data_IF_027343996288
#
_entry.id   IF_027343996288
#
_cell.length_a   1.000
_cell.length_b   1.000
_cell.length_c   1.000
_cell.angle_alpha   90.00
_cell.angle_beta   90.00
_cell.angle_gamma   90.00
#
_symmetry.space_group_name_H-M   'P 1'
#
loop_
_entity.id
_entity.type
_entity.pdbx_description
1 polymer ?
#
# COMPACT_ATOMS: atom_id res chain seq x y z
N UNK A 1 20.28 -20.01 14.05
CA UNK A 1 19.65 -18.86 14.35
C UNK A 1 19.11 -18.25 13.09
N UNK A 2 17.37 -17.86 12.96
CA UNK A 2 16.89 -17.40 11.93
C UNK A 2 17.43 -16.37 11.56
N UNK A 3 17.99 -15.79 10.44
CA UNK A 3 18.47 -14.50 10.21
C UNK A 3 17.06 -13.48 10.25
N UNK A 4 17.45 -12.47 10.85
CA UNK A 4 16.48 -11.38 11.13
C UNK A 4 16.01 -10.77 9.94
N UNK A 5 14.75 -11.02 9.72
CA UNK A 5 13.91 -10.27 8.83
C UNK A 5 14.37 -8.62 8.38
N UNK A 6 14.64 -8.21 7.17
CA UNK A 6 14.63 -7.05 7.05
C UNK A 6 13.54 -6.39 6.39
N UNK A 7 12.68 -5.27 6.55
CA UNK A 7 11.94 -5.10 6.09
C UNK A 7 11.83 -3.62 5.53
N UNK A 8 11.36 -3.33 4.33
CA UNK A 8 11.39 -2.20 4.12
C UNK A 8 9.84 -1.29 3.51
N UNK A 9 9.29 -0.43 4.73
CA UNK A 9 8.32 -0.24 4.89
C UNK A 9 7.86 1.43 4.14
N UNK A 10 6.99 1.80 3.39
CA UNK A 10 6.91 3.16 2.57
C UNK A 10 5.70 3.34 2.78
N UNK A 11 5.27 4.41 3.13
CA UNK A 11 4.11 4.96 3.79
C UNK A 11 3.81 4.89 5.17
N UNK A 12 5.18 4.34 5.98
CA UNK A 12 5.13 3.99 7.76
C UNK A 12 4.77 4.75 8.46
N UNK A 13 4.81 6.50 8.67
CA UNK A 13 4.01 7.27 9.55
C UNK A 13 2.74 7.30 9.85
N UNK A 14 1.71 6.72 9.25
CA UNK A 14 0.30 6.72 9.63
C UNK A 14 -0.28 5.72 9.38
N UNK A 15 -1.50 4.94 10.15
CA UNK A 15 -2.71 4.29 9.73
C UNK A 15 -1.85 2.79 9.17
N UNK A 16 -2.45 2.17 8.64
CA UNK A 16 -1.79 0.89 8.33
C UNK A 16 -0.18 0.37 8.24
N UNK A 17 0.51 1.57 7.54
CA UNK A 17 2.25 1.52 7.71
C UNK A 17 2.68 1.41 8.86
N UNK A 18 2.20 2.24 10.36
CA UNK A 18 2.68 2.83 11.50
C UNK A 18 2.50 1.24 12.16
N UNK A 19 0.97 1.03 11.64
CA UNK A 19 0.73 -0.58 12.31
C UNK A 19 1.41 -1.72 12.34
N UNK A 20 1.99 -1.71 10.72
CA UNK A 20 2.91 -2.40 10.48
C UNK A 20 3.82 -2.62 10.51
N UNK A 21 4.29 -1.56 10.79
CA UNK A 21 5.73 -1.45 11.44
C UNK A 21 6.33 -1.94 13.06
N UNK A 22 4.89 -1.40 13.97
CA UNK A 22 4.73 -1.90 15.43
C UNK A 22 4.53 -3.64 15.13
N UNK A 23 3.41 -4.08 14.49
CA UNK A 23 3.65 -5.44 15.00
C UNK A 23 4.57 -6.28 13.59
N UNK A 24 5.45 -5.44 13.18
CA UNK A 24 6.92 -6.56 12.51
C UNK A 24 7.93 -6.55 13.58
N UNK A 25 8.21 -5.28 13.94
CA UNK A 25 8.92 -5.02 15.07
C UNK A 25 8.58 -5.93 16.27
N UNK A 26 7.30 -5.57 16.72
CA UNK A 26 7.13 -6.73 17.89
C UNK A 26 7.36 -8.23 17.57
N UNK A 27 7.19 -8.65 15.92
CA UNK A 27 7.51 -9.95 15.30
C UNK A 27 9.25 -10.05 15.33
N UNK A 28 10.24 -9.43 15.93
CA UNK A 28 11.74 -9.09 15.52
C UNK A 28 11.89 -8.77 14.35
N UNK A 29 11.47 -8.66 13.43
CA UNK A 29 12.05 -8.16 12.20
C UNK A 29 12.69 -6.83 12.28
N UNK A 30 13.69 -6.71 11.06
CA UNK A 30 14.63 -5.04 11.29
C UNK A 30 13.26 -4.27 10.26
N UNK A 31 13.70 -2.98 10.55
CA UNK A 31 12.45 -2.01 9.65
C UNK A 31 13.30 -0.71 9.40
N UNK A 32 13.03 -0.41 8.11
CA UNK A 32 13.26 0.89 7.68
C UNK A 32 12.18 1.81 6.94
N UNK A 33 12.10 2.49 7.60
CA UNK A 33 10.80 2.67 7.51
C UNK A 33 10.65 4.22 6.45
N UNK A 34 9.87 4.98 6.09
CA UNK A 34 9.53 5.71 4.78
C UNK A 34 8.73 6.44 4.57
N UNK A 35 8.38 7.68 4.88
CA UNK A 35 7.56 8.46 4.78
C UNK A 35 7.76 10.20 4.37
N UNK A 36 7.03 11.25 4.15
CA UNK A 36 7.39 12.37 3.91
C UNK A 36 8.09 12.84 5.37
N UNK A 37 6.93 12.68 5.89
CA UNK A 37 7.60 13.19 7.43
C UNK A 37 8.02 12.38 8.53
N UNK A 38 9.75 13.33 8.33
CA UNK A 38 11.04 12.70 8.91
C UNK A 38 10.66 12.68 10.60
N UNK A 39 10.12 13.76 11.13
CA UNK A 39 9.85 13.71 12.53
C UNK A 39 9.33 12.80 13.27
N UNK A 40 8.15 12.30 12.54
CA UNK A 40 7.14 10.85 12.97
C UNK A 40 7.55 10.03 12.42
N UNK A 41 8.72 9.87 11.25
CA UNK A 41 9.50 8.84 10.96
C UNK A 41 10.42 8.32 12.58
N UNK A 42 11.41 9.50 12.60
CA UNK A 42 12.55 9.24 13.55
C UNK A 42 11.47 8.78 15.23
N UNK A 43 10.50 9.60 15.22
CA UNK A 43 9.73 9.17 16.57
C UNK A 43 9.47 7.87 16.62
N UNK A 44 8.46 7.30 15.59
CA UNK A 44 8.20 5.70 15.29
C UNK A 44 9.48 5.00 15.68
N UNK A 45 10.59 4.90 14.73
CA UNK A 45 11.81 4.35 15.13
C UNK A 45 12.09 4.36 16.14
N UNK A 46 12.41 5.29 17.07
CA UNK A 46 12.84 5.58 18.46
C UNK A 46 12.06 4.54 19.27
N UNK A 47 11.13 4.94 19.42
CA UNK A 47 10.00 3.83 19.72
C UNK A 47 9.81 2.48 19.77
N UNK A 48 10.53 1.97 18.43
CA UNK A 48 10.21 0.88 17.97
C UNK A 48 11.76 0.21 18.89
N UNK A 49 12.80 0.91 18.45
CA UNK A 49 14.38 0.45 19.09
C UNK A 49 15.56 0.40 17.84
N UNK A 50 16.61 0.85 18.80
CA UNK A 50 17.44 1.63 17.92
C UNK A 50 18.35 0.68 16.52
N UNK A 51 17.08 -0.76 16.18
CA UNK A 51 17.96 -1.47 14.98
C UNK A 51 16.80 -0.92 14.20
N UNK A 52 15.88 -0.12 13.97
CA UNK A 52 15.08 0.03 13.02
C UNK A 52 15.59 1.74 12.54
N UNK A 53 15.50 2.13 11.51
CA UNK A 53 15.90 3.03 10.91
C UNK A 53 14.56 3.95 9.85
N UNK A 54 14.92 5.84 10.27
CA UNK A 54 13.92 6.43 9.95
C UNK A 54 14.29 6.47 8.52
N UNK A 55 13.95 6.60 7.07
CA UNK A 55 14.55 6.95 5.96
C UNK A 55 13.54 7.94 5.14
N UNK A 56 13.81 9.14 5.38
CA UNK A 56 12.29 9.94 4.66
C UNK A 56 12.60 9.93 3.22
N UNK A 57 11.40 9.91 2.73
CA UNK A 57 10.79 9.65 1.21
C UNK A 57 9.62 10.13 0.78
N UNK A 58 9.81 10.98 -0.16
CA UNK A 58 8.68 11.29 -0.79
C UNK A 58 8.37 10.23 -2.47
N UNK A 59 7.46 9.68 -2.35
CA UNK A 59 7.54 8.70 -4.02
C UNK A 59 7.46 9.61 -4.88
N UNK A 60 6.63 10.81 -4.50
CA UNK A 60 6.60 11.86 -6.16
C UNK A 60 7.62 12.43 -6.53
N UNK A 61 8.62 12.30 -5.45
CA UNK A 61 10.06 13.18 -6.12
C UNK A 61 11.11 11.96 -6.74
N UNK A 62 11.82 12.04 -7.35
CA UNK A 62 12.20 11.33 -8.23
C UNK A 62 14.21 11.32 -7.67
N UNK A 63 14.74 12.49 -6.81
CA UNK A 63 15.71 12.70 -6.32
C UNK A 63 15.68 12.12 -5.02
N UNK A 64 14.33 12.30 -3.95
CA UNK A 64 14.21 11.62 -3.02
C UNK A 64 13.90 10.02 -2.64
N UNK A 65 13.35 9.28 -4.25
CA UNK A 65 13.50 8.23 -4.70
C UNK A 65 14.84 7.64 -4.63
N UNK A 66 15.65 8.20 -5.50
CA UNK A 66 17.17 8.06 -5.90
C UNK A 66 17.74 8.11 -3.97
N UNK A 67 17.93 9.06 -3.40
CA UNK A 67 18.43 9.28 -2.12
C UNK A 67 18.08 8.33 -0.68
N UNK A 68 16.91 8.20 -1.12
CA UNK A 68 16.44 6.30 -0.44
C UNK A 68 16.81 5.59 -0.59
N UNK A 69 17.19 5.17 -1.67
CA UNK A 69 17.13 3.94 -2.67
C UNK A 69 19.12 3.91 -1.76
N UNK A 70 19.59 4.76 -1.76
CA UNK A 70 21.31 4.56 -1.99
C UNK A 70 21.00 4.44 -0.41
N UNK A 71 20.42 4.81 0.55
CA UNK A 71 20.59 4.53 1.58
C UNK A 71 20.14 3.14 2.38
N UNK A 72 19.16 2.32 1.94
CA UNK A 72 18.41 1.36 1.68
C UNK A 72 19.62 0.06 1.30
N UNK A 73 19.60 0.69 0.36
CA UNK A 73 21.04 -0.18 -0.58
C UNK A 73 22.41 -0.24 0.33
N UNK A 74 22.86 0.82 1.23
CA UNK A 74 23.99 0.91 2.42
C UNK A 74 23.63 0.01 3.84
N UNK A 75 22.54 -0.14 3.92
CA UNK A 75 21.98 -1.19 5.13
C UNK A 75 22.17 -2.51 4.58
N UNK A 76 22.21 -2.99 3.17
CA UNK A 76 22.50 -4.24 2.78
C UNK A 76 20.75 -4.54 1.89
N UNK A 77 20.99 -5.91 1.39
CA UNK A 77 19.24 -6.59 0.63
C UNK A 77 18.45 -6.39 1.93
N UNK A 78 17.41 -6.15 1.23
CA UNK A 78 15.99 -6.41 2.24
C UNK A 78 15.26 -7.84 1.86
N UNK A 79 14.75 -8.49 2.93
CA UNK A 79 13.55 -9.35 2.71
C UNK A 79 12.31 -9.05 1.78
N UNK A 80 11.60 -7.68 2.15
CA UNK A 80 10.43 -7.59 2.09
C UNK A 80 10.56 -5.85 1.50
N UNK A 81 9.77 -5.61 0.31
CA UNK A 81 9.75 -4.37 0.30
C UNK A 81 8.24 -3.74 0.38
N UNK A 82 7.55 -3.10 1.05
CA UNK A 82 5.70 -2.79 0.96
C UNK A 82 5.88 -1.37 1.24
N UNK A 83 4.73 -1.38 -0.26
CA UNK A 83 4.63 -0.14 -0.61
C UNK A 83 3.20 0.36 -0.47
N UNK A 84 3.14 1.27 0.89
CA UNK A 84 1.65 1.89 1.08
C UNK A 84 1.45 3.34 0.95
N UNK A 85 2.09 3.94 0.76
CA UNK A 85 2.28 5.33 0.39
C UNK A 85 1.20 5.38 -0.73
N UNK A 86 -0.09 6.44 -0.17
CA UNK A 86 -1.06 6.67 -1.09
C UNK A 86 -1.74 8.36 -0.80
N UNK A 87 -2.46 8.83 -1.79
CA UNK A 87 -2.98 9.87 -1.20
C UNK A 87 -4.77 9.75 -1.69
N UNK A 88 -5.46 10.22 -1.07
CA UNK A 88 -6.59 10.27 -1.47
C UNK A 88 -7.81 11.71 -1.08
N UNK A 89 -8.49 11.86 -2.12
CA UNK A 89 -9.58 12.67 -1.89
C UNK A 89 -10.75 12.37 -2.58
N UNK A 90 -11.65 12.36 -1.49
CA UNK A 90 -12.98 12.17 -1.99
C UNK A 90 -13.85 13.45 -2.51
N UNK A 91 -14.69 13.16 -3.51
CA UNK A 91 -15.88 14.30 -3.53
C UNK A 91 -16.38 14.26 -5.07
N UNK A 92 -17.13 14.78 -5.55
CA UNK A 92 -17.72 14.77 -6.65
C UNK A 92 -16.79 15.43 -8.01
N UNK A 93 -17.00 14.99 -9.22
CA UNK A 93 -15.96 14.92 -10.37
C UNK A 93 -16.11 16.50 -10.30
N UNK A 94 -16.84 17.13 -10.30
CA UNK A 94 -17.37 18.19 -10.94
C UNK A 94 -16.40 19.41 -9.49
N UNK A 95 -16.05 19.06 -8.39
CA UNK A 95 -15.60 19.34 -6.80
C UNK A 95 -14.35 19.21 -6.81
N UNK A 96 -13.33 18.36 -7.41
CA UNK A 96 -12.03 17.87 -7.02
C UNK A 96 -11.07 18.79 -7.95
N UNK A 97 -10.18 19.48 -7.28
CA UNK A 97 -9.16 19.90 -7.77
C UNK A 97 -8.19 19.45 -8.73
N UNK A 98 -8.18 19.96 -9.64
CA UNK A 98 -7.20 19.40 -10.84
C UNK A 98 -5.56 18.81 -10.47
N UNK A 99 -5.38 19.75 -9.93
CA UNK A 99 -3.86 19.71 -9.42
C UNK A 99 -3.90 18.52 -8.36
N UNK A 100 -4.53 18.68 -7.55
CA UNK A 100 -5.32 17.46 -6.07
C UNK A 100 -4.87 16.01 -6.90
N UNK A 101 -6.21 16.04 -7.96
CA UNK A 101 -6.14 14.83 -8.87
C UNK A 101 -4.87 14.59 -9.53
N UNK A 102 -4.13 15.32 -9.91
CA UNK A 102 -3.00 14.78 -10.76
C UNK A 102 -1.96 14.46 -9.55
N UNK A 103 -1.76 15.23 -8.81
CA UNK A 103 -0.68 14.61 -7.37
C UNK A 103 -1.32 13.29 -6.88
N UNK A 104 -2.93 12.77 -6.66
CA UNK A 104 -2.84 11.50 -6.39
C UNK A 104 -2.72 10.30 -7.43
N UNK A 105 -2.58 10.86 -8.77
CA UNK A 105 -2.04 9.60 -9.88
C UNK A 105 -0.53 9.47 -9.89
N UNK A 106 0.26 10.55 -9.69
CA UNK A 106 1.57 10.56 -8.96
C UNK A 106 2.44 10.24 -8.24
N UNK A 107 1.46 10.23 -7.00
CA UNK A 107 1.54 10.04 -5.74
C UNK A 107 0.87 8.01 -5.51
N UNK A 108 0.14 7.98 -5.82
CA UNK A 108 -0.62 6.18 -6.21
C UNK A 108 0.15 5.39 -7.07
N UNK A 109 0.14 5.73 -8.33
CA UNK A 109 0.14 5.12 -9.32
C UNK A 109 1.92 5.15 -9.85
N UNK A 110 2.60 6.61 -10.00
CA UNK A 110 3.46 7.09 -10.56
C UNK A 110 4.66 6.17 -9.57
N UNK A 111 4.67 7.14 -8.04
CA UNK A 111 5.76 6.57 -6.84
C UNK A 111 5.27 5.07 -6.97
N UNK A 112 4.22 3.88 -7.03
CA UNK A 112 3.96 2.70 -6.88
C UNK A 112 5.05 1.73 -7.87
N UNK A 113 5.04 2.99 -9.37
CA UNK A 113 5.73 2.25 -10.36
C UNK A 113 7.67 2.39 -9.75
N UNK A 114 7.71 3.83 -9.63
CA UNK A 114 8.36 4.62 -9.33
C UNK A 114 9.58 2.86 -8.58
N UNK A 115 8.93 2.74 -7.11
CA UNK A 115 9.23 1.74 -5.98
C UNK A 115 9.02 0.32 -6.53
N UNK A 116 8.81 0.10 -7.50
CA UNK A 116 8.30 -1.37 -8.13
C UNK A 116 9.85 -1.47 -8.93
N UNK A 117 9.80 -0.38 -10.17
CA UNK A 117 11.36 -0.61 -10.74
C UNK A 117 12.65 -0.34 -9.46
N UNK A 118 12.89 0.12 -8.15
CA UNK A 118 13.70 -0.08 -8.02
C UNK A 118 13.83 -1.39 -6.51
N UNK A 119 12.89 -1.66 -6.62
CA UNK A 119 12.66 -3.16 -5.53
C UNK A 119 13.98 -4.58 -6.30
N UNK A 120 14.26 -4.62 -7.32
CA UNK A 120 14.92 -5.47 -7.83
C UNK A 120 16.51 -5.67 -7.67
N UNK A 121 16.96 -4.42 -7.08
CA UNK A 121 17.91 -3.75 -6.80
C UNK A 121 18.23 -3.88 -5.62
N UNK A 122 17.23 -3.66 -4.73
CA UNK A 122 17.32 -3.33 -2.90
C UNK A 122 17.01 -5.08 -2.19
N UNK A 123 15.99 -5.89 -3.15
CA UNK A 123 15.99 -7.13 -2.42
C UNK A 123 16.56 -8.27 -2.95
N UNK A 124 16.71 -9.06 -2.12
CA UNK A 124 17.71 -10.07 -2.08
C UNK A 124 16.95 -10.79 -3.36
N UNK A 125 17.54 -11.83 -3.46
CA UNK A 125 17.21 -13.12 -4.44
C UNK A 125 15.84 -13.92 -4.04
N UNK A 126 14.84 -13.85 -4.36
CA UNK A 126 13.13 -14.41 -4.37
C UNK A 126 12.48 -13.56 -3.10
N UNK A 127 13.28 -12.33 -2.64
CA UNK A 127 12.49 -10.95 -1.79
C UNK A 127 11.48 -11.09 -2.35
N UNK A 128 10.23 -10.23 -1.34
CA UNK A 128 8.94 -9.84 -1.91
C UNK A 128 8.72 -8.59 -1.61
N UNK A 129 8.12 -8.24 -3.00
CA UNK A 129 7.75 -6.91 -3.47
C UNK A 129 6.04 -6.64 -3.12
N UNK A 130 5.35 -6.06 -2.10
CA UNK A 130 4.62 -5.97 -2.23
C UNK A 130 4.03 -4.36 -2.54
N UNK A 131 2.86 -4.18 -3.02
CA UNK A 131 1.63 -3.39 -3.56
C UNK A 131 0.56 -3.04 -3.25
N UNK A 132 0.37 -1.68 -2.68
CA UNK A 132 -1.11 -1.64 -1.95
C UNK A 132 -2.11 -0.92 -3.04
N UNK A 133 -3.18 -1.70 -3.68
CA UNK A 133 -4.50 -1.20 -4.70
C UNK A 133 -5.37 -1.27 -3.44
N UNK A 134 -6.36 -1.76 -3.55
CA UNK A 134 -7.81 -1.35 -2.85
C UNK A 134 -8.84 -2.08 -3.42
N UNK A 135 -9.80 -2.54 -2.62
CA UNK A 135 -11.29 -2.69 -3.31
C UNK A 135 -11.94 -1.55 -4.16
N UNK A 136 -11.34 -0.37 -4.02
CA UNK A 136 -11.79 0.80 -5.25
C UNK A 136 -10.96 0.63 -6.44
N UNK A 137 -10.18 -0.42 -6.37
CA UNK A 137 -9.19 -0.77 -7.85
C UNK A 137 -10.15 -1.61 -8.72
N UNK A 138 -11.32 -2.75 -7.45
CA UNK A 138 -11.37 -3.68 -8.43
C UNK A 138 -13.12 -3.62 -9.12
N UNK A 139 -13.27 -1.94 -8.80
CA UNK A 139 -14.66 -1.53 -9.51
C UNK A 139 -14.34 0.22 -9.52
N UNK A 140 -15.19 0.63 -10.09
CA UNK A 140 -14.91 2.41 -9.88
C UNK A 140 -16.20 2.94 -9.14
N UNK A 141 -15.56 3.59 -8.13
CA UNK A 141 -16.48 4.29 -7.14
C UNK A 141 -17.64 5.81 -6.98
N UNK A 142 -18.45 6.32 -6.86
CA UNK A 142 -18.45 7.11 -6.54
C UNK A 142 -17.76 7.90 -5.87
N UNK A 143 -17.20 9.22 -5.83
CA UNK A 143 -16.43 10.01 -4.87
C UNK A 143 -15.30 9.86 -4.75
N UNK A 144 -14.80 8.85 -5.38
CA UNK A 144 -13.42 8.14 -5.61
C UNK A 144 -12.98 7.58 -6.96
N UNK A 145 -13.13 8.73 -8.04
CA UNK A 145 -13.12 8.42 -9.37
C UNK A 145 -11.40 8.13 -9.88
N UNK A 146 -10.80 9.37 -9.38
CA UNK A 146 -9.28 9.49 -9.23
C UNK A 146 -8.55 8.25 -8.77
N UNK A 147 -8.50 8.14 -7.07
CA UNK A 147 -8.63 7.50 -6.48
C UNK A 147 -8.34 5.48 -7.02
N UNK A 148 -9.73 5.46 -7.56
CA UNK A 148 -9.94 4.21 -8.04
C UNK A 148 -9.29 3.68 -9.17
N UNK A 149 -9.07 4.72 -9.81
CA UNK A 149 -8.72 4.72 -10.83
C UNK A 149 -7.04 4.31 -11.03
N UNK A 150 -6.06 5.05 -9.92
CA UNK A 150 -5.32 4.81 -9.37
C UNK A 150 -5.04 3.24 -8.70
N UNK A 151 -6.24 2.78 -8.05
CA UNK A 151 -5.60 1.53 -7.40
C UNK A 151 -5.82 0.42 -8.34
N UNK A 152 -7.15 0.69 -9.32
CA UNK A 152 -7.00 -0.47 -10.65
C UNK A 152 -5.81 -0.31 -11.39
N UNK A 153 -4.81 0.89 -11.58
CA UNK A 153 -3.46 0.81 -12.37
C UNK A 153 -2.72 0.20 -11.43
N UNK A 154 -2.49 0.23 -10.12
CA UNK A 154 -1.75 -0.35 -8.86
C UNK A 154 -1.95 -2.17 -9.12
N UNK A 155 -3.37 -2.54 -9.37
CA UNK A 155 -3.73 -3.71 -9.31
C UNK A 155 -3.07 -4.27 -10.83
N UNK A 156 -2.95 -3.72 -11.51
CA UNK A 156 -2.71 -4.63 -13.42
C UNK A 156 -0.79 -4.39 -12.80
N UNK A 157 -0.47 -3.13 -12.59
CA UNK A 157 0.90 -3.39 -12.55
C UNK A 157 1.20 -4.66 -11.55
N UNK A 158 1.11 -4.71 -10.58
CA UNK A 158 1.00 -5.57 -9.85
C UNK A 158 1.00 -7.18 -10.42
N UNK A 159 -0.12 -7.28 -11.26
CA UNK A 159 -0.27 -8.79 -11.73
C UNK A 159 0.68 -8.82 -12.97
N UNK A 160 1.40 -7.46 -13.98
CA UNK A 160 1.92 -7.96 -14.65
C UNK A 160 3.63 -8.26 -14.44
N UNK A 161 3.77 -7.19 -13.19
CA UNK A 161 5.23 -7.61 -12.43
C UNK A 161 5.19 -8.51 -11.81
N UNK A 162 3.83 -9.43 -11.39
CA UNK A 162 3.81 -11.11 -11.15
C UNK A 162 4.33 -12.07 -12.40
N UNK A 163 4.34 -11.80 -13.34
CA UNK A 163 4.51 -12.39 -14.62
C UNK A 163 6.05 -12.40 -15.34
N UNK A 164 6.20 -10.75 -14.98
CA UNK A 164 7.47 -10.68 -15.99
C UNK A 164 8.96 -10.80 -15.02
N UNK A 165 8.48 -10.71 -13.27
CA UNK A 165 9.87 -11.31 -12.53
C UNK A 165 9.51 -12.88 -11.97
N UNK A 166 9.13 -13.54 -12.43
CA UNK A 166 8.12 -14.92 -11.95
C UNK A 166 9.52 -15.66 -11.58
N UNK A 167 9.98 -16.44 -10.73
CA UNK A 167 11.32 -17.19 -10.20
C UNK A 167 12.36 -15.90 -9.73
N UNK A 168 12.42 -14.65 -10.09
CA UNK A 168 13.13 -13.49 -9.73
C UNK A 168 12.46 -13.15 -7.89
N UNK A 169 11.71 -12.58 -8.07
CA UNK A 169 11.31 -12.20 -6.79
C UNK A 169 9.25 -12.25 -6.65
N UNK A 170 9.63 -12.18 -5.25
CA UNK A 170 7.35 -12.62 -4.71
C UNK A 170 6.92 -11.44 -5.26
N UNK A 171 6.56 -11.12 -5.69
CA UNK A 171 5.45 -9.91 -6.46
C UNK A 171 4.29 -10.32 -5.54
N UNK A 172 3.32 -9.43 -4.67
CA UNK A 172 3.02 -9.76 -3.88
C UNK A 172 1.33 -8.33 -4.01
N UNK A 173 0.26 -8.47 -3.66
CA UNK A 173 -1.16 -7.12 -4.51
C UNK A 173 -1.64 -7.54 -2.42
N UNK A 174 -1.82 -6.03 -2.39
CA UNK A 174 -2.83 -5.79 -0.79
C UNK A 174 -3.66 -4.76 -1.28
N UNK A 175 -4.99 -5.62 -1.01
CA UNK A 175 -6.30 -5.17 -1.08
C UNK A 175 -7.11 -4.70 -0.06
N UNK A 176 -6.87 -3.61 0.53
CA UNK A 176 -7.95 -3.41 1.50
C UNK A 176 -9.22 -2.81 1.28
N UNK A 177 -9.90 -3.14 1.99
CA UNK A 177 -11.29 -2.57 2.64
C UNK A 177 -11.21 -1.34 3.07
N UNK A 178 -12.00 -0.68 3.75
CA UNK A 178 -12.18 0.40 5.00
C UNK A 178 -11.74 0.02 6.29
N UNK A 179 -10.36 0.79 6.31
CA UNK A 179 -9.75 0.40 7.10
C UNK A 179 -9.26 2.03 8.38
N UNK A 180 -9.37 2.40 9.53
CA UNK A 180 -9.83 3.45 10.28
C UNK A 180 -8.18 3.99 10.36
N UNK A 181 -8.27 5.00 9.55
CA UNK A 181 -7.08 5.68 9.27
C UNK A 181 -7.88 7.63 9.07
N UNK A 182 -6.72 7.83 8.96
CA UNK A 182 -6.65 9.62 8.75
C UNK A 182 -7.09 9.65 7.09
N UNK A 183 -7.05 8.19 6.14
CA UNK A 183 -7.48 8.81 4.78
C UNK A 183 -8.87 8.44 4.36
N UNK A 184 -9.47 7.31 5.22
CA UNK A 184 -10.54 7.24 5.51
C UNK A 184 -11.80 7.95 5.83
N UNK A 185 -11.29 8.73 7.31
CA UNK A 185 -12.03 9.40 7.84
C UNK A 185 -12.10 10.94 6.90
N UNK A 186 -11.73 11.15 5.81
CA UNK A 186 -12.42 12.09 5.31
C UNK A 186 -13.56 11.76 3.84
N UNK A 187 -14.02 10.38 4.28
CA UNK A 187 -15.35 10.11 3.56
C UNK A 187 -16.63 10.49 4.32
N UNK A 188 -17.30 10.92 4.01
CA UNK A 188 -18.80 11.52 4.71
C UNK A 188 -20.12 10.41 4.99
N UNK A 189 -19.49 9.02 4.45
CA UNK A 189 -20.39 8.03 4.28
C UNK A 189 -20.28 7.02 5.58
N UNK A 190 -21.32 6.38 6.13
CA UNK A 190 -21.26 4.63 6.86
C UNK A 190 -20.19 3.75 5.93
N UNK A 191 -19.43 3.62 6.22
CA UNK A 191 -17.80 2.45 5.75
C UNK A 191 -18.40 1.20 6.18
N UNK A 192 -19.23 0.06 5.07
CA UNK A 192 -19.12 -0.83 5.60
C UNK A 192 -18.20 -2.00 6.15
N UNK A 193 -18.04 -2.31 7.23
CA UNK A 193 -17.08 -3.57 7.78
C UNK A 193 -15.60 -3.21 7.81
N UNK A 194 -15.90 -2.08 8.22
CA UNK A 194 -14.43 -1.04 8.60
C UNK A 194 -13.59 -1.95 9.53
N UNK A 195 -12.53 -2.00 9.65
CA UNK A 195 -11.32 -2.46 10.38
C UNK A 195 -10.59 -1.27 11.00
N UNK A 196 -9.77 -2.16 12.33
CA UNK A 196 -8.73 -1.29 12.66
C UNK A 196 -7.28 -1.39 11.86
N UNK A 197 -6.43 -0.07 11.87
CA UNK A 197 -4.89 -0.35 11.45
C UNK A 197 -4.30 -1.69 11.85
N UNK A 198 -4.47 -1.98 13.72
CA UNK A 198 -3.75 -3.18 14.08
C UNK A 198 -4.52 -4.63 13.48
N UNK A 199 -5.67 -4.55 12.98
CA UNK A 199 -6.47 -5.93 12.17
C UNK A 199 -5.76 -5.67 10.72
N UNK A 200 -5.74 -4.94 10.14
CA UNK A 200 -5.35 -4.74 9.00
C UNK A 200 -4.09 -5.31 8.56
N UNK A 201 -2.77 -4.64 9.70
CA UNK A 201 -1.63 -5.11 10.11
C UNK A 201 -1.32 -6.39 10.26
N UNK A 202 -2.01 -6.97 11.07
CA UNK A 202 -2.43 -8.65 11.22
C UNK A 202 -2.35 -9.35 10.03
N UNK A 203 -3.55 -9.36 9.26
CA UNK A 203 -4.34 -9.57 8.14
C UNK A 203 -3.33 -9.81 6.97
N UNK A 204 -2.46 -8.52 6.77
CA UNK A 204 -1.39 -8.27 5.70
C UNK A 204 -0.10 -9.38 6.13
N UNK A 205 0.23 -8.99 7.58
CA UNK A 205 1.60 -9.84 7.75
C UNK A 205 1.11 -11.64 7.19
N UNK A 206 0.16 -11.92 8.06
CA UNK A 206 -0.49 -13.61 7.36
C UNK A 206 -0.37 -13.88 6.23
N UNK A 207 -1.37 -12.86 5.63
CA UNK A 207 -1.69 -13.00 4.04
C UNK A 207 -0.38 -12.85 3.23
N UNK A 208 0.91 -12.13 3.38
CA UNK A 208 2.43 -11.96 3.10
C UNK A 208 2.90 -13.37 3.45
N UNK A 209 2.82 -14.08 4.32
CA UNK A 209 3.27 -15.38 4.96
C UNK A 209 2.92 -16.51 4.01
N UNK A 210 1.78 -16.35 3.10
CA UNK A 210 0.96 -17.49 2.55
C UNK A 210 1.78 -17.64 0.89
N UNK A 211 1.24 -18.36 -0.01
CA UNK A 211 1.86 -18.26 -1.39
C UNK A 211 0.74 -17.56 -2.46
N UNK A 212 -0.35 -16.81 -1.63
CA UNK A 212 -1.34 -15.71 -2.66
C UNK A 212 -1.10 -14.82 -2.69
N UNK A 213 -0.74 -14.95 -4.10
CA UNK A 213 -1.12 -13.32 -4.91
C UNK A 213 -0.99 -11.87 -4.40
N UNK A 214 -2.55 -12.34 -4.06
CA UNK A 214 -3.22 -11.17 -3.13
C UNK A 214 -3.50 -11.49 -1.96
N UNK A 215 -3.41 -10.69 -0.59
CA UNK A 215 -4.25 -10.24 0.58
C UNK A 215 -5.49 -8.98 0.30
N UNK A 216 -6.47 -9.53 0.81
CA UNK A 216 -7.14 -8.68 0.80
C UNK A 216 -8.52 -9.13 2.12
N UNK A 217 -8.79 -7.97 2.58
CA UNK A 217 -9.38 -8.07 3.61
C UNK A 217 -10.46 -6.59 3.97
N UNK A 218 -11.32 -6.94 4.73
CA UNK A 218 -12.52 -7.74 5.14
C UNK A 218 -12.92 -8.79 4.59
N UNK A 219 -12.81 -10.24 4.49
CA UNK A 219 -13.22 -10.85 3.09
C UNK A 219 -14.67 -10.96 2.77
N UNK A 220 -15.43 -10.95 3.80
CA UNK A 220 -17.01 -10.46 3.67
C UNK A 220 -17.06 -8.92 2.30
N UNK A 221 -16.67 -8.35 2.74
CA UNK A 221 -16.34 -6.62 1.89
C UNK A 221 -15.80 -7.08 0.47
N UNK A 222 -14.52 -7.57 0.34
CA UNK A 222 -13.98 -7.82 -0.74
C UNK A 222 -14.37 -8.94 -1.60
N UNK A 223 -14.76 -10.35 -1.28
CA UNK A 223 -15.66 -10.58 -2.27
C UNK A 223 -16.88 -10.08 -2.59
N UNK A 224 -17.55 -9.42 -1.94
CA UNK A 224 -18.58 -8.84 -2.41
C UNK A 224 -18.35 -7.68 -3.81
N UNK A 225 -17.25 -6.88 -3.40
CA UNK A 225 -17.33 -6.37 -4.81
C UNK A 225 -15.97 -6.67 -5.36
N UNK A 226 -15.47 -8.26 -5.81
CA UNK A 226 -14.51 -8.53 -6.65
C UNK A 226 -16.11 -9.04 -7.13
N UNK A 227 -16.83 -9.82 -6.82
CA UNK A 227 -18.58 -10.37 -7.57
C UNK A 227 -19.02 -9.16 -7.98
N UNK A 228 -19.35 -7.62 -7.67
CA UNK A 228 -19.64 -6.88 -8.09
C UNK A 228 -18.72 -6.32 -9.69
N UNK A 229 -17.15 -6.41 -9.52
CA UNK A 229 -16.20 -6.42 -10.82
C UNK A 229 -16.90 -7.30 -11.62
N UNK A 230 -17.27 -8.81 -11.70
CA UNK A 230 -17.39 -9.47 -12.69
C UNK A 230 -18.73 -9.48 -13.31
N UNK A 231 -19.58 -9.01 -12.81
CA UNK A 231 -21.17 -8.44 -13.18
C UNK A 231 -20.93 -7.66 -14.54
N UNK A 232 -22.37 -7.93 -15.34
CA UNK A 232 -22.50 -6.58 -16.55
C UNK A 232 -22.22 -5.35 -15.98
N UNK A 233 -21.64 -4.42 -16.87
CA UNK A 233 -22.46 -3.13 -16.14
C UNK A 233 -23.64 -2.75 -16.14
N UNK A 234 -24.72 -2.87 -16.48
CA UNK A 234 -26.11 -2.46 -16.27
C UNK A 234 -26.73 -3.09 -14.98
N UNK A 235 -25.68 -4.71 -14.65
CA UNK A 235 -26.09 -4.89 -12.91
C UNK A 235 -25.11 -4.35 -12.03
N UNK A 236 -23.94 -3.40 -12.03
CA UNK A 236 -23.07 -3.86 -11.33
C UNK A 236 -23.18 -2.30 -10.89
N UNK A 237 -23.33 -1.43 -12.21
CA UNK A 237 -23.33 0.20 -11.69
C UNK A 237 -24.25 0.86 -10.82
N UNK A 238 -25.44 0.19 -10.84
CA UNK A 238 -26.73 0.89 -10.07
C UNK A 238 -26.41 0.23 -8.91
N UNK A 239 -25.77 -1.04 -8.36
CA UNK A 239 -25.20 -1.08 -7.17
C UNK A 239 -24.18 -0.51 -6.58
N UNK A 240 -23.13 -0.16 -7.45
CA UNK A 240 -22.18 0.73 -6.91
C UNK A 240 -22.49 2.45 -6.45
N UNK A 241 -23.64 2.55 -7.34
CA UNK A 241 -24.25 3.49 -6.90
C UNK A 241 -25.11 4.39 -5.28
N UNK A 242 -25.27 2.88 -5.04
CA UNK A 242 -25.96 2.62 -3.87
C UNK A 242 -24.61 2.74 -2.80
N UNK A 243 -23.61 2.74 -2.73
CA UNK A 243 -22.42 2.55 -1.32
C UNK A 243 -22.09 4.19 -1.48
N UNK A 244 -22.18 5.02 -1.55
CA UNK A 244 -22.39 6.33 -1.17
C UNK A 244 -23.79 7.38 -1.24
#
# INVERSE_FOLDING_TARGET
MADTETIWIIGASDGIGEALAQEWAWRGARLILSARSAEKLEALAAQLGPEHRAVPLDVSDRDSLAAAAETVAKAGPVDRVVQLAAMYDPGKIAELDPETAAQIVTVNLTGSFHIARLAPKLLRAGGQLALCGSVAGYIGLPQGQIYSATKAGVISLAESLRAELAGELDVRLICPGFVDTRLTQRNDFTMPAMVSPQTAAEAIIDGLNTRRFEVHFPRRLTWAMKLLSVLPYWAALPLTGRLT
#
